data_IF_168766079473
#
_entry.id   IF_168766079473
#
_cell.length_a   1.000
_cell.length_b   1.000
_cell.length_c   1.000
_cell.angle_alpha   90.00
_cell.angle_beta   90.00
_cell.angle_gamma   90.00
#
_symmetry.space_group_name_H-M   'P 1'
#
loop_
_entity.id
_entity.type
_entity.pdbx_description
1 polymer ?
#
# COMPACT_ATOMS: atom_id res chain seq x y z
N UNK A 1 -6.99 -8.10 10.42
CA UNK A 1 -6.62 -7.23 9.64
C UNK A 1 -6.80 -5.64 9.92
N UNK A 2 -5.87 -5.01 9.73
CA UNK A 2 -5.88 -3.43 10.16
C UNK A 2 -6.31 -3.33 9.57
N UNK A 3 -7.33 -2.38 10.29
CA UNK A 3 -8.63 -1.10 10.15
C UNK A 3 -8.05 0.32 9.33
N UNK A 4 -7.47 0.53 9.72
CA UNK A 4 -6.33 1.65 8.38
C UNK A 4 -4.95 0.93 8.23
N UNK A 5 -4.14 1.54 7.00
CA UNK A 5 -2.42 1.29 7.15
C UNK A 5 -1.80 2.64 6.97
N UNK A 6 -0.69 2.92 7.74
CA UNK A 6 0.21 3.90 7.31
C UNK A 6 1.43 3.40 7.08
N UNK A 7 2.46 4.07 5.87
CA UNK A 7 3.84 3.74 5.81
C UNK A 7 4.58 3.85 6.88
N UNK A 8 5.37 3.05 7.22
CA UNK A 8 6.65 2.97 7.82
C UNK A 8 7.04 4.36 7.15
N UNK A 9 8.05 4.90 8.66
CA UNK A 9 8.95 6.41 8.13
C UNK A 9 10.03 5.94 7.47
N UNK A 10 10.62 4.71 7.90
CA UNK A 10 11.33 4.36 7.11
C UNK A 10 11.20 3.51 5.24
N UNK A 11 10.33 3.61 5.13
CA UNK A 11 9.32 3.44 4.16
C UNK A 11 9.72 4.12 2.73
N UNK A 12 10.29 4.02 1.47
CA UNK A 12 10.06 4.78 0.73
C UNK A 12 9.40 4.24 -0.51
N UNK A 13 8.06 4.65 -1.28
CA UNK A 13 7.28 4.29 -2.06
C UNK A 13 7.60 4.75 -2.84
N UNK A 14 7.19 4.57 -4.22
CA UNK A 14 6.92 5.78 -5.60
C UNK A 14 5.87 4.95 -6.29
N UNK A 15 5.54 5.46 -7.67
CA UNK A 15 5.16 4.69 -8.51
C UNK A 15 5.80 5.72 -10.23
N UNK A 16 4.92 5.04 -11.23
CA UNK A 16 4.70 5.14 -12.46
C UNK A 16 3.34 5.07 -12.98
N UNK A 17 3.41 4.96 -14.55
CA UNK A 17 2.04 4.57 -14.93
C UNK A 17 1.97 3.50 -14.85
N UNK A 18 2.39 2.42 -14.77
CA UNK A 18 2.47 1.11 -14.33
C UNK A 18 2.64 0.37 -13.07
N UNK A 19 3.50 0.52 -12.27
CA UNK A 19 4.19 -0.07 -11.86
C UNK A 19 4.23 1.07 -10.28
N UNK A 20 4.14 0.27 -8.88
CA UNK A 20 4.68 0.63 -7.39
C UNK A 20 5.83 0.25 -7.43
N UNK A 21 7.00 0.84 -6.89
CA UNK A 21 8.09 0.78 -6.19
C UNK A 21 8.18 0.87 -4.77
N UNK A 22 8.53 0.33 -3.73
CA UNK A 22 8.40 0.12 -2.25
C UNK A 22 9.79 -0.45 -2.15
N UNK A 23 10.89 0.13 -1.42
CA UNK A 23 11.70 -0.17 -0.74
C UNK A 23 13.24 -1.12 -1.83
N UNK A 24 12.88 -0.50 -2.71
CA UNK A 24 13.77 -1.41 -4.26
C UNK A 24 12.86 -2.52 -4.78
N UNK A 25 11.58 -3.15 -4.03
CA UNK A 25 10.99 -3.96 -5.12
C UNK A 25 9.56 -3.01 -5.80
N UNK A 26 9.41 -4.03 -7.70
CA UNK A 26 8.23 -3.28 -8.25
C UNK A 26 7.39 -4.51 -7.88
N UNK A 27 5.89 -3.74 -7.99
CA UNK A 27 5.12 -4.66 -8.45
C UNK A 27 4.07 -4.03 -9.40
N UNK A 28 3.73 -5.12 -10.32
CA UNK A 28 2.38 -4.37 -11.68
C UNK A 28 1.16 -3.92 -11.03
N UNK A 29 0.56 -2.90 -10.99
CA UNK A 29 -0.56 -2.39 -10.52
C UNK A 29 -1.35 -1.53 -11.33
N UNK A 30 -2.76 -2.51 -11.38
CA UNK A 30 -3.55 -2.18 -12.17
C UNK A 30 -5.32 -1.63 -12.08
N UNK A 31 -5.90 -0.96 -12.81
CA UNK A 31 -7.20 -0.74 -12.32
C UNK A 31 -7.39 -0.11 -11.12
N UNK A 32 -8.43 -0.61 -10.06
CA UNK A 32 -8.58 0.09 -8.60
C UNK A 32 -7.55 -0.15 -7.62
N UNK A 33 -6.02 -1.15 -7.90
CA UNK A 33 -5.30 -1.60 -6.88
C UNK A 33 -4.35 -0.15 -7.10
N UNK A 34 -3.93 -0.11 -8.46
CA UNK A 34 -2.73 1.02 -9.01
C UNK A 34 -3.62 2.41 -8.14
N UNK A 35 -4.79 2.62 -8.55
CA UNK A 35 -5.47 3.82 -7.55
C UNK A 35 -5.22 3.84 -5.98
N UNK A 36 -5.63 2.55 -5.47
CA UNK A 36 -5.26 2.69 -3.29
C UNK A 36 -3.58 2.79 -3.77
N UNK A 37 -3.14 2.11 -4.17
CA UNK A 37 -1.15 2.04 -4.25
C UNK A 37 -1.14 3.26 -4.19
N UNK A 38 -1.39 4.27 -5.41
CA UNK A 38 -0.67 5.58 -5.68
C UNK A 38 -1.32 6.72 -4.61
N UNK A 39 -2.52 6.53 -3.85
CA UNK A 39 -2.88 7.23 -2.83
C UNK A 39 -2.06 7.12 -1.33
N UNK A 40 -1.89 5.34 -1.08
CA UNK A 40 -0.87 5.16 -0.25
C UNK A 40 0.65 5.86 -0.38
N UNK A 41 1.02 5.98 -1.23
CA UNK A 41 2.51 6.23 -1.79
C UNK A 41 2.32 8.52 -1.61
N UNK A 42 1.23 8.92 -1.94
CA UNK A 42 1.11 10.28 -2.02
C UNK A 42 0.77 10.79 -0.64
N UNK A 43 -0.45 9.96 -0.15
CA UNK A 43 -0.78 10.45 1.39
C UNK A 43 -0.09 9.32 2.22
N UNK A 44 0.68 8.63 2.40
CA UNK A 44 1.23 7.36 3.46
C UNK A 44 0.21 6.90 4.32
N UNK A 45 -0.98 7.02 3.86
CA UNK A 45 -2.27 6.10 4.54
C UNK A 45 -3.56 6.00 3.57
N UNK A 46 -3.71 4.66 4.40
CA UNK A 46 -4.82 4.37 3.47
C UNK A 46 -6.30 3.83 5.40
N UNK A 47 -7.00 4.48 4.85
CA UNK A 47 -8.51 4.51 5.70
C UNK A 47 -9.32 3.28 5.46
N UNK A 48 -9.72 3.21 6.66
CA UNK A 48 -10.92 1.63 6.92
C UNK A 48 -11.57 2.12 5.26
N UNK A 49 -11.93 2.93 4.77
CA UNK A 49 -12.87 2.78 3.65
C UNK A 49 -12.25 2.45 2.39
N UNK A 50 -10.87 2.73 2.42
CA UNK A 50 -10.00 2.70 1.14
C UNK A 50 -9.58 0.95 1.36
N UNK A 51 -9.53 0.44 2.64
CA UNK A 51 -9.17 -1.35 2.47
C UNK A 51 -10.44 -1.71 2.23
N UNK A 52 -11.69 -1.31 2.38
CA UNK A 52 -12.93 -2.28 2.06
C UNK A 52 -12.92 -1.90 0.13
N UNK A 53 -11.93 -1.44 0.06
CA UNK A 53 -12.44 -1.38 -1.76
C UNK A 53 -11.31 -1.93 -2.47
N UNK A 54 -10.05 -2.33 -1.66
CA UNK A 54 -9.12 -3.17 -2.14
C UNK A 54 -9.21 -4.48 -2.81
N UNK A 55 -7.96 -5.32 -3.59
CA UNK A 55 -8.72 -6.75 -3.62
C UNK A 55 -7.98 -7.60 -2.87
N UNK A 56 -8.15 -8.73 -3.01
CA UNK A 56 -7.39 -9.50 -2.14
C UNK A 56 -6.30 -9.66 -2.54
N UNK A 57 -5.74 -9.66 -3.35
CA UNK A 57 -4.19 -9.46 -3.59
C UNK A 57 -3.78 -8.02 -2.99
N UNK A 58 -4.37 -7.18 -3.25
CA UNK A 58 -3.58 -5.62 -3.05
C UNK A 58 -3.61 -6.12 -1.03
N UNK A 59 -4.88 -6.88 -0.59
CA UNK A 59 -4.81 -6.74 0.61
C UNK A 59 -3.65 -8.02 1.21
N UNK A 60 -3.30 -9.08 0.24
CA UNK A 60 -2.36 -9.93 0.73
C UNK A 60 -1.10 -8.93 0.63
N UNK A 61 -0.36 -8.13 -0.61
CA UNK A 61 0.38 -7.32 -0.43
C UNK A 61 0.48 -6.12 0.39
N UNK A 62 -0.44 -5.69 1.01
CA UNK A 62 -0.34 -4.68 2.36
C UNK A 62 0.15 -5.93 3.95
N UNK A 63 -0.36 -6.72 3.86
CA UNK A 63 -0.24 -8.21 4.71
C UNK A 63 1.19 -8.07 5.01
N UNK A 64 1.81 -8.64 3.45
CA UNK A 64 3.24 -8.79 3.45
C UNK A 64 4.33 -7.82 3.52
N UNK A 65 3.59 -6.41 3.31
CA UNK A 65 4.63 -5.33 3.84
C UNK A 65 4.78 -4.93 5.06
N UNK A 66 3.23 -5.34 5.74
CA UNK A 66 3.00 -5.14 7.06
C UNK A 66 4.27 -6.45 8.47
N UNK A 67 4.61 -7.54 7.93
CA UNK A 67 5.25 -8.49 8.31
C UNK A 67 7.30 -7.81 7.77
N UNK A 68 6.79 -7.28 6.61
CA UNK A 68 8.45 -6.89 6.66
C UNK A 68 8.79 -5.30 7.45
N UNK A 69 7.70 -5.14 7.75
CA UNK A 69 7.58 -3.71 9.09
C UNK A 69 7.67 -2.36 7.61
N UNK A 70 7.07 -2.71 6.43
CA UNK A 70 7.11 -1.44 5.93
C UNK A 70 5.61 -0.92 5.74
N UNK A 71 4.78 -1.28 6.25
CA UNK A 71 3.59 -0.65 6.64
C UNK A 71 3.32 -1.17 8.22
N UNK A 72 1.95 -0.27 8.76
CA UNK A 72 2.00 -0.58 10.02
C UNK A 72 0.10 -0.32 10.04
N UNK A 73 -0.03 -0.46 11.17
CA UNK A 73 -1.82 -0.21 11.47
C UNK A 73 -1.70 1.42 12.04
N UNK A 74 -2.59 2.09 11.28
CA UNK A 74 -2.56 3.50 11.85
C UNK A 74 -3.82 3.79 12.74
N UNK A 75 -3.12 4.62 13.53
CA UNK A 75 -4.30 4.74 14.82
C UNK A 75 -5.57 5.17 14.64
#
# INVERSE_FOLDING_TARGET
>A
MFESVVLDRRTRMMYDAKHIFINGESYLAGGRDATLMRKLADTRALSRKDLATASDDALELLSSWFDAGWVRSGD
#
